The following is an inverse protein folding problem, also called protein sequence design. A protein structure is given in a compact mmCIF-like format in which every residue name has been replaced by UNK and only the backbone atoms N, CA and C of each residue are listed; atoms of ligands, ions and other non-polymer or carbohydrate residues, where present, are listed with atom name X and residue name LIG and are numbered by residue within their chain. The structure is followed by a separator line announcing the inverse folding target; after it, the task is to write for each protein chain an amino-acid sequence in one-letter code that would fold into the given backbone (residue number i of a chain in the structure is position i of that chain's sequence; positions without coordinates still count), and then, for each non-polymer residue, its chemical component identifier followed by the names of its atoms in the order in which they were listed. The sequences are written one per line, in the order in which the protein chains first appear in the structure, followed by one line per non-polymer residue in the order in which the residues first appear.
data_IF_698110277112
#
_entry.id   IF_698110277112
#
_cell.length_a   1.000
_cell.length_b   1.000
_cell.length_c   1.000
_cell.angle_alpha   90.00
_cell.angle_beta   90.00
_cell.angle_gamma   90.00
#
_symmetry.space_group_name_H-M   'P 1'
#
loop_
_entity.id
_entity.type
_entity.pdbx_description
1 polymer ?
#
# COMPACT_ATOMS: atom_id res chain seq x y z
N UNK A 1 -14.59 61.09 59.78
CA UNK A 1 -14.49 59.67 58.94
C UNK A 1 -14.46 59.61 57.76
N UNK A 2 -13.13 59.26 57.04
CA UNK A 2 -12.60 59.01 55.36
C UNK A 2 -12.58 57.34 55.80
N UNK A 3 -13.80 56.74 54.62
CA UNK A 3 -13.78 55.54 54.41
C UNK A 3 -12.68 55.28 52.63
N UNK A 4 -11.36 54.73 53.10
CA UNK A 4 -10.48 54.81 52.15
C UNK A 4 -10.97 53.42 51.17
N UNK A 5 -11.65 53.35 50.55
CA UNK A 5 -11.93 52.59 49.16
C UNK A 5 -10.72 51.80 48.40
N UNK A 6 -10.27 50.55 48.87
CA UNK A 6 -9.39 49.88 48.27
C UNK A 6 -9.96 48.88 47.55
N UNK A 7 -9.86 49.29 46.06
CA UNK A 7 -10.59 48.74 44.76
C UNK A 7 -9.00 47.68 44.26
N UNK A 8 -9.24 46.20 44.18
CA UNK A 8 -8.12 45.20 44.28
C UNK A 8 -8.39 44.74 42.67
N UNK A 9 -7.15 45.25 41.99
CA UNK A 9 -6.73 45.25 41.06
C UNK A 9 -6.97 43.82 40.35
N UNK A 10 -7.74 42.93 39.93
CA UNK A 10 -7.79 41.68 39.52
C UNK A 10 -6.91 41.77 38.31
N UNK A 11 -5.40 41.16 38.03
CA UNK A 11 -4.62 40.91 37.18
C UNK A 11 -5.70 39.43 36.69
N UNK A 12 -6.03 39.50 35.11
CA UNK A 12 -6.50 38.73 34.54
C UNK A 12 -5.22 38.32 33.85
N UNK A 13 -4.68 37.06 34.17
CA UNK A 13 -3.79 36.15 33.50
C UNK A 13 -4.23 35.38 32.52
N UNK A 14 -4.25 35.63 31.37
CA UNK A 14 -4.48 35.05 30.19
C UNK A 14 -3.99 34.26 30.00
N UNK A 15 -4.22 32.77 29.69
CA UNK A 15 -3.54 31.40 29.60
C UNK A 15 -3.10 31.85 28.31
N UNK A 16 -2.25 31.98 28.05
CA UNK A 16 -1.41 31.81 26.35
C UNK A 16 -1.97 29.85 26.14
N UNK A 17 -2.76 30.02 25.39
CA UNK A 17 -2.99 28.05 24.58
C UNK A 17 -1.95 28.40 23.81
N UNK A 18 -0.68 27.92 24.07
CA UNK A 18 0.17 27.59 23.28
C UNK A 18 -0.67 26.34 22.40
N UNK A 19 -0.67 26.61 21.44
CA UNK A 19 -1.29 25.87 19.71
C UNK A 19 -0.11 25.20 20.04
N UNK A 20 -0.28 24.11 20.34
CA UNK A 20 0.79 22.59 19.93
C UNK A 20 0.14 22.32 18.51
N UNK A 21 1.00 22.58 17.63
CA UNK A 21 0.51 21.74 16.33
C UNK A 21 1.34 20.88 16.64
N UNK A 22 0.04 20.29 16.75
CA UNK A 22 0.09 18.29 16.81
C UNK A 22 0.48 18.15 15.22
N UNK A 23 2.18 18.21 15.21
CA UNK A 23 2.48 17.28 14.16
C UNK A 23 1.55 15.79 13.84
N UNK A 24 0.78 16.07 12.56
CA UNK A 24 0.10 14.90 12.24
C UNK A 24 1.17 13.68 12.80
N UNK A 25 1.33 12.70 13.49
CA UNK A 25 2.44 11.82 13.73
C UNK A 25 2.04 10.60 12.49
N UNK A 26 2.79 10.85 11.49
CA UNK A 26 2.66 10.24 9.89
C UNK A 26 3.00 9.00 10.66
N UNK A 27 2.15 7.78 10.89
CA UNK A 27 2.26 6.58 11.18
C UNK A 27 2.23 5.68 9.95
N UNK A 28 3.84 5.19 10.04
CA UNK A 28 4.33 4.18 8.73
C UNK A 28 3.14 3.41 8.02
N UNK A 29 3.01 3.38 6.86
CA UNK A 29 2.35 1.57 6.31
C UNK A 29 2.83 0.89 7.18
N UNK A 30 2.18 0.11 6.99
CA UNK A 30 2.28 -1.55 7.14
C UNK A 30 1.92 -2.12 6.59
N UNK A 31 2.65 -3.98 6.02
CA UNK A 31 1.95 -4.78 5.96
C UNK A 31 2.64 -6.14 6.85
N UNK A 32 1.57 -6.56 7.16
CA UNK A 32 1.56 -7.74 7.95
C UNK A 32 2.00 -7.28 9.52
N UNK A 33 1.55 -5.47 9.46
CA UNK A 33 2.07 -5.19 11.37
C UNK A 33 3.43 -4.86 10.97
N UNK A 34 4.41 -4.90 10.11
CA UNK A 34 5.42 -4.14 9.78
C UNK A 34 5.70 -3.41 9.21
N UNK A 35 6.01 -2.39 9.46
CA UNK A 35 6.52 -1.03 8.92
C UNK A 35 7.55 -0.66 7.77
N UNK A 36 6.88 -0.12 6.80
CA UNK A 36 7.63 0.09 5.73
C UNK A 36 8.99 0.67 5.84
N UNK A 37 9.39 1.60 6.37
CA UNK A 37 9.87 2.83 6.84
C UNK A 37 11.12 1.68 7.52
N UNK A 38 11.40 0.75 7.38
CA UNK A 38 12.64 -0.15 8.08
C UNK A 38 13.82 -0.49 7.07
N UNK A 39 14.52 -0.91 7.74
CA UNK A 39 16.00 -1.37 6.48
C UNK A 39 14.87 -2.34 5.91
N UNK A 40 15.66 -2.84 4.89
CA UNK A 40 15.11 -3.66 4.08
C UNK A 40 15.74 -5.15 4.83
N UNK A 41 16.89 -5.45 5.52
CA UNK A 41 16.95 -6.44 6.00
C UNK A 41 16.30 -6.88 7.71
N UNK A 42 15.68 -5.80 8.27
CA UNK A 42 14.94 -6.14 9.28
C UNK A 42 13.49 -6.37 9.01
N UNK A 43 13.16 -5.70 7.96
CA UNK A 43 11.78 -6.02 7.50
C UNK A 43 11.76 -7.54 6.76
N UNK A 44 12.86 -7.88 6.41
CA UNK A 44 13.19 -9.48 5.47
C UNK A 44 12.81 -10.58 6.59
N UNK A 45 13.86 -9.68 7.98
CA UNK A 45 13.86 -10.73 9.38
C UNK A 45 12.30 -11.11 9.69
N UNK A 46 11.57 -9.96 9.74
CA UNK A 46 10.65 -9.70 10.55
C UNK A 46 9.32 -10.30 9.42
N UNK A 47 9.63 -10.40 8.06
CA UNK A 47 8.87 -11.38 7.29
C UNK A 47 8.85 -12.45 7.77
N UNK A 48 10.52 -12.96 7.52
CA UNK A 48 10.72 -14.60 8.09
C UNK A 48 9.88 -14.78 9.24
N UNK A 49 10.23 -14.10 10.55
CA UNK A 49 9.55 -14.38 11.68
C UNK A 49 8.11 -14.70 11.57
N UNK A 50 7.26 -13.87 10.74
CA UNK A 50 5.85 -14.25 10.42
C UNK A 50 5.56 -15.25 9.30
N UNK A 51 6.28 -16.35 8.82
CA UNK A 51 6.31 -17.55 8.23
C UNK A 51 6.94 -17.46 6.73
N UNK A 52 7.05 -15.42 6.28
CA UNK A 52 6.92 -16.07 4.72
C UNK A 52 8.99 -16.47 4.72
N UNK A 53 9.12 -17.04 3.70
CA UNK A 53 10.81 -17.78 3.08
C UNK A 53 11.07 -17.03 2.18
N UNK A 54 12.53 -16.92 2.14
CA UNK A 54 13.08 -15.96 1.16
C UNK A 54 12.72 -16.70 -0.60
N UNK A 55 12.41 -16.28 -1.75
CA UNK A 55 12.14 -16.88 -3.25
C UNK A 55 12.99 -16.94 -3.56
N UNK A 56 14.06 -17.76 -4.05
CA UNK A 56 15.29 -17.77 -5.19
C UNK A 56 14.57 -18.05 -6.20
N UNK A 57 13.53 -18.97 -6.47
CA UNK A 57 13.34 -19.62 -7.75
C UNK A 57 13.04 -18.26 -8.88
N UNK A 58 13.00 -18.74 -10.17
CA UNK A 58 12.33 -17.96 -11.16
C UNK A 58 11.06 -17.69 -10.99
N UNK A 59 10.72 -16.61 -11.05
CA UNK A 59 9.19 -16.29 -10.81
C UNK A 59 8.90 -16.20 -12.57
N UNK A 60 7.40 -16.53 -12.79
CA UNK A 60 6.68 -16.12 -13.99
C UNK A 60 6.15 -14.81 -13.94
N UNK A 61 6.23 -13.66 -12.64
CA UNK A 61 5.79 -12.39 -11.93
C UNK A 61 6.24 -11.53 -12.98
N UNK A 62 6.07 -10.67 -12.83
CA UNK A 62 6.85 -8.76 -13.56
C UNK A 62 7.61 -8.39 -11.97
N UNK A 63 8.74 -9.05 -11.25
CA UNK A 63 9.13 -8.82 -10.05
C UNK A 63 10.60 -8.06 -10.64
N UNK A 64 10.35 -6.79 -9.70
CA UNK A 64 11.66 -5.79 -10.37
C UNK A 64 12.95 -6.59 -10.27
N UNK A 65 14.15 -5.97 -11.17
CA UNK A 65 15.62 -6.49 -10.83
C UNK A 65 15.80 -5.87 -9.71
N UNK A 66 16.48 -6.85 -8.85
CA UNK A 66 16.81 -6.36 -7.20
C UNK A 66 16.08 -6.40 -6.36
N UNK A 67 14.89 -6.39 -6.42
CA UNK A 67 13.65 -6.86 -5.16
C UNK A 67 14.03 -7.69 -4.64
N UNK A 68 14.14 -8.15 -3.21
CA UNK A 68 13.92 -9.25 -2.41
C UNK A 68 12.55 -10.35 -2.68
N UNK A 69 12.47 -11.38 -2.99
CA UNK A 69 10.93 -12.03 -2.94
C UNK A 69 11.42 -12.99 -2.05
N UNK A 70 9.89 -12.93 -1.18
CA UNK A 70 9.03 -13.77 0.04
C UNK A 70 8.18 -14.57 -0.82
N UNK A 71 8.10 -15.88 -0.38
CA UNK A 71 6.96 -17.04 -0.43
C UNK A 71 6.10 -17.23 0.84
N UNK A 72 4.91 -16.87 1.01
CA UNK A 72 3.88 -16.85 2.27
C UNK A 72 2.69 -16.88 1.86
N UNK A 73 1.79 -16.71 2.82
CA UNK A 73 0.06 -16.42 2.86
C UNK A 73 -0.24 -15.06 3.51
N UNK A 74 -0.53 -14.49 2.68
CA UNK A 74 -1.49 -13.55 3.25
C UNK A 74 -3.26 -13.21 3.24
N UNK A 75 -3.72 -13.10 4.01
CA UNK A 75 -5.21 -13.64 4.38
C UNK A 75 -5.47 -14.86 4.15
N UNK A 76 -4.57 -15.38 4.31
CA UNK A 76 -4.93 -17.15 4.20
C UNK A 76 -4.80 -17.48 3.19
N UNK A 77 -4.23 -16.54 1.61
CA UNK A 77 -4.44 -16.44 0.42
C UNK A 77 -2.37 -16.47 -0.10
N UNK A 78 -2.15 -17.94 -0.72
CA UNK A 78 -0.62 -18.43 -0.84
C UNK A 78 -0.58 -16.62 -1.87
N UNK A 79 0.76 -16.51 -1.38
CA UNK A 79 1.19 -15.56 -2.38
C UNK A 79 3.15 -15.25 -2.46
N UNK A 80 3.63 -14.21 -3.31
CA UNK A 80 4.90 -13.84 -3.56
C UNK A 80 4.84 -12.29 -3.11
N UNK A 81 5.28 -12.22 -2.30
CA UNK A 81 5.98 -10.85 -1.73
C UNK A 81 6.86 -10.30 -2.26
N UNK A 82 7.30 -9.73 -2.92
CA UNK A 82 8.35 -8.50 -3.54
C UNK A 82 8.41 -7.47 -2.64
N UNK A 83 9.58 -6.93 -2.02
CA UNK A 83 9.80 -5.81 -1.20
C UNK A 83 11.29 -4.86 -2.00
N UNK A 84 10.87 -4.21 -2.63
CA UNK A 84 11.65 -2.85 -2.90
C UNK A 84 12.20 -1.94 -1.91
N UNK A 85 13.27 -1.29 -2.26
CA UNK A 85 13.79 -0.39 -1.23
C UNK A 85 14.86 0.59 -1.83
N UNK A 86 15.08 2.03 -1.10
CA UNK A 86 15.41 3.12 -2.05
C UNK A 86 17.04 3.13 -1.79
N UNK A 87 17.96 4.01 -1.72
CA UNK A 87 19.55 3.89 -1.68
C UNK A 87 19.54 4.14 -0.26
N UNK A 88 18.69 4.20 0.18
CA UNK A 88 19.12 4.53 2.16
C UNK A 88 18.87 3.03 3.00
N UNK A 89 18.62 2.17 2.10
CA UNK A 89 18.43 0.77 2.20
C UNK A 89 17.19 0.42 3.03
N UNK A 90 16.38 1.51 3.37
CA UNK A 90 15.04 1.58 3.75
C UNK A 90 13.74 1.24 2.64
N UNK A 91 12.71 -0.07 3.31
CA UNK A 91 11.54 -0.08 2.15
C UNK A 91 10.79 0.75 1.72
N UNK A 92 10.84 1.11 0.80
CA UNK A 92 9.62 1.98 0.07
C UNK A 92 8.78 1.19 -0.50
N UNK A 93 8.76 0.13 -0.78
CA UNK A 93 7.51 -0.47 -1.96
C UNK A 93 7.71 -1.99 -1.50
N UNK A 94 6.24 -2.51 -1.42
CA UNK A 94 5.55 -3.55 -1.13
C UNK A 94 4.66 -4.71 -1.99
N UNK A 95 5.36 -4.85 -2.99
CA UNK A 95 3.96 -5.72 -3.84
C UNK A 95 3.45 -7.26 -3.56
N UNK A 96 2.54 -7.16 -3.47
CA UNK A 96 2.02 -8.94 -3.08
C UNK A 96 1.21 -9.44 -3.89
N UNK A 97 1.82 -10.56 -4.74
CA UNK A 97 1.00 -11.20 -6.12
C UNK A 97 0.26 -12.85 -5.16
N UNK A 98 -0.92 -12.37 -5.75
CA UNK A 98 -1.72 -13.58 -5.09
C UNK A 98 -1.49 -14.56 -5.97
N UNK A 99 -0.98 -15.69 -5.23
CA UNK A 99 -1.53 -17.07 -5.94
C UNK A 99 -2.92 -17.73 -6.06
N UNK A 100 -2.86 -18.75 -7.30
CA UNK A 100 -4.17 -19.76 -7.04
C UNK A 100 -5.26 -19.23 -6.74
N UNK A 101 -5.81 -18.00 -7.05
CA UNK A 101 -6.79 -17.26 -6.87
C UNK A 101 -8.38 -17.66 -7.20
N UNK A 102 -8.86 -18.38 -6.94
CA UNK A 102 -9.90 -19.25 -7.31
C UNK A 102 -11.22 -18.13 -7.80
N UNK A 103 -11.83 -17.72 -8.54
CA UNK A 103 -12.64 -16.76 -9.08
C UNK A 103 -12.06 -15.16 -8.88
N UNK A 104 -10.83 -14.59 -9.44
CA UNK A 104 -10.62 -13.51 -9.04
C UNK A 104 -11.02 -12.62 -9.38
N UNK A 105 -12.07 -12.16 -10.04
CA UNK A 105 -12.97 -10.97 -10.39
C UNK A 105 -13.92 -11.42 -8.55
N UNK A 106 -14.20 -12.11 -8.51
CA UNK A 106 -15.05 -11.99 -6.98
C UNK A 106 -13.73 -11.82 -5.76
N UNK A 107 -13.00 -12.45 -6.33
CA UNK A 107 -11.66 -11.92 -5.25
C UNK A 107 -11.31 -10.60 -4.71
N UNK A 108 -11.48 -9.90 -6.17
CA UNK A 108 -10.86 -8.71 -6.34
C UNK A 108 -12.08 -8.07 -5.37
N UNK A 109 -13.01 -7.87 -5.96
CA UNK A 109 -13.97 -7.46 -4.89
C UNK A 109 -14.37 -7.77 -3.65
N UNK A 110 -14.42 -9.07 -2.99
CA UNK A 110 -14.13 -9.30 -1.66
C UNK A 110 -12.97 -8.34 -1.11
N UNK A 111 -11.54 -8.29 -1.24
CA UNK A 111 -10.54 -7.84 -0.96
C UNK A 111 -10.82 -6.19 -0.77
N UNK A 112 -10.88 -5.58 -1.66
CA UNK A 112 -11.17 -4.27 -2.34
C UNK A 112 -12.18 -3.89 -1.19
N UNK A 113 -14.01 -4.38 -1.20
CA UNK A 113 -14.46 -4.42 0.01
C UNK A 113 -13.74 -4.25 1.37
N UNK A 114 -13.18 -5.04 1.52
CA UNK A 114 -12.36 -5.11 3.12
C UNK A 114 -10.92 -3.95 3.23
N UNK A 115 -10.66 -3.66 2.43
CA UNK A 115 -9.43 -2.40 1.86
C UNK A 115 -10.75 -0.87 2.26
N UNK A 116 -12.01 -1.06 1.93
CA UNK A 116 -12.33 -0.09 2.07
C UNK A 116 -12.81 0.56 3.12
N UNK A 117 -13.33 -0.97 3.88
CA UNK A 117 -13.75 -0.78 5.52
C UNK A 117 -12.38 -0.15 6.20
N UNK A 118 -11.32 -0.98 5.70
CA UNK A 118 -10.17 -0.11 6.59
C UNK A 118 -9.43 0.91 6.39
N UNK A 119 -9.50 1.66 5.32
CA UNK A 119 -8.83 2.90 4.57
C UNK A 119 -10.25 3.76 3.81
N UNK A 120 -11.07 3.47 3.89
CA UNK A 120 -12.35 4.56 3.44
C UNK A 120 -12.56 4.53 2.32
N UNK A 121 -12.90 5.44 1.64
CA UNK A 121 -13.37 5.80 0.21
C UNK A 121 -11.82 5.61 -0.98
N UNK A 122 -12.08 4.86 -1.71
CA UNK A 122 -10.59 4.78 -2.67
C UNK A 122 -10.86 6.34 -3.15
N UNK A 123 -9.57 6.93 -4.16
CA UNK A 123 -8.84 8.22 -4.35
C UNK A 123 -9.09 8.13 -5.53
N UNK A 124 -8.90 6.83 -6.28
CA UNK A 124 -9.02 6.28 -7.67
C UNK A 124 -9.84 4.81 -7.79
N UNK A 125 -10.77 4.90 -8.82
CA UNK A 125 -11.27 3.28 -9.09
C UNK A 125 -11.53 3.20 -10.95
N UNK A 126 -11.40 2.11 -11.28
CA UNK A 126 -11.29 2.11 -12.56
C UNK A 126 -12.07 0.47 -12.14
N UNK A 127 -13.17 0.33 -12.23
CA UNK A 127 -13.99 -0.82 -12.31
C UNK A 127 -15.46 -1.25 -12.97
N UNK A 128 -15.22 -2.10 -14.17
CA UNK A 128 -16.18 -2.22 -14.98
C UNK A 128 -17.13 -3.33 -14.34
N UNK A 129 -18.22 -3.21 -14.69
CA UNK A 129 -19.58 -4.09 -14.15
C UNK A 129 -19.32 -5.96 -14.50
N UNK A 130 -19.03 -6.27 -13.48
CA UNK A 130 -19.12 -7.73 -13.51
C UNK A 130 -20.16 -8.45 -14.09
N UNK A 131 -20.84 -8.01 -15.05
CA UNK A 131 -21.70 -9.01 -15.96
C UNK A 131 -20.85 -9.11 -16.98
N UNK A 132 -20.02 -8.84 -17.04
CA UNK A 132 -19.22 -9.26 -18.09
C UNK A 132 -19.24 -10.96 -18.41
N UNK A 133 -19.08 -11.90 -19.32
CA UNK A 133 -18.64 -13.40 -19.43
C UNK A 133 -17.22 -13.52 -19.32
N UNK A 134 -17.24 -14.79 -19.03
CA UNK A 134 -15.41 -14.71 -18.59
C UNK A 134 -14.26 -14.14 -19.42
N UNK A 135 -14.57 -14.75 -20.99
CA UNK A 135 -14.14 -14.44 -22.08
C UNK A 135 -13.72 -12.99 -22.11
N UNK A 136 -14.88 -11.83 -22.28
CA UNK A 136 -14.86 -10.65 -22.27
C UNK A 136 -14.10 -9.85 -21.49
N UNK A 137 -14.28 -10.65 -19.94
CA UNK A 137 -13.58 -9.86 -18.74
C UNK A 137 -11.80 -10.54 -19.12
N UNK A 138 -11.43 -11.26 -19.70
CA UNK A 138 -10.10 -11.43 -20.25
C UNK A 138 -9.82 -10.50 -20.84
N UNK A 139 -10.62 -10.63 -22.43
CA UNK A 139 -9.82 -9.40 -23.06
C UNK A 139 -10.11 -8.20 -22.41
N UNK A 140 -10.97 -7.56 -21.74
CA UNK A 140 -10.49 -6.07 -20.95
C UNK A 140 -10.02 -5.65 -20.14
N UNK A 141 -9.73 -7.47 -19.89
CA UNK A 141 -8.53 -7.26 -18.13
C UNK A 141 -6.77 -6.81 -18.83
N UNK A 142 -7.22 -7.58 -19.90
CA UNK A 142 -5.53 -7.84 -20.68
C UNK A 142 -5.24 -6.15 -21.17
N UNK A 143 -6.01 -5.39 -21.40
CA UNK A 143 -6.47 -3.70 -22.02
C UNK A 143 -6.00 -3.18 -21.16
N UNK A 144 -7.04 -3.27 -20.05
CA UNK A 144 -7.44 -2.21 -19.56
C UNK A 144 -7.62 -2.78 -17.60
N UNK A 145 -6.47 -3.02 -16.78
CA UNK A 145 -7.03 -3.78 -15.41
C UNK A 145 -7.62 -2.94 -14.74
N UNK A 146 -8.24 -3.83 -13.56
CA UNK A 146 -9.24 -3.17 -12.65
C UNK A 146 -7.96 -2.71 -12.14
N UNK A 147 -8.58 -1.37 -11.21
CA UNK A 147 -6.96 -0.75 -10.29
C UNK A 147 -8.20 -0.20 -9.17
N UNK A 148 -8.03 0.01 -8.12
CA UNK A 148 -8.46 0.28 -6.83
C UNK A 148 -7.04 1.15 -5.61
N UNK A 149 -7.49 2.59 -5.95
CA UNK A 149 -6.15 3.23 -5.27
C UNK A 149 -6.35 4.00 -3.79
N UNK A 150 -6.13 3.43 -2.69
CA UNK A 150 -6.23 4.33 -1.36
C UNK A 150 -5.23 5.22 -1.29
N UNK A 151 -5.70 5.90 -0.49
CA UNK A 151 -4.41 6.66 0.06
C UNK A 151 -4.36 6.99 1.66
N UNK A 152 -3.48 6.55 1.76
CA UNK A 152 -3.16 6.18 3.29
C UNK A 152 -2.28 6.93 4.24
N UNK A 153 -2.23 8.24 5.38
CA UNK A 153 -1.82 8.95 6.12
C UNK A 153 -0.40 8.94 4.43
N UNK A 154 -0.07 9.82 3.54
CA UNK A 154 0.29 10.05 2.50
C UNK A 154 0.59 9.05 1.62
N UNK A 155 0.57 7.67 2.22
CA UNK A 155 0.91 6.94 1.31
C UNK A 155 -0.03 6.24 0.31
N UNK A 156 0.33 5.27 -0.23
CA UNK A 156 -0.49 4.79 -1.42
C UNK A 156 -0.48 2.89 -0.99
N UNK A 157 -2.11 2.75 -1.20
CA UNK A 157 -1.99 1.36 -1.13
C UNK A 157 -3.07 1.28 -2.82
N UNK A 158 -2.89 -0.31 -3.84
CA UNK A 158 -3.43 -0.23 -4.25
C UNK A 158 -3.72 -1.70 -4.80
N UNK A 159 -4.48 -2.17 -5.04
CA UNK A 159 -5.10 -3.18 -5.52
C UNK A 159 -5.25 -3.00 -7.53
N UNK A 160 -4.75 -4.43 -7.86
CA UNK A 160 -4.96 -4.71 -8.98
C UNK A 160 -5.26 -5.59 -9.48
N UNK A 161 -5.86 -6.02 -10.48
CA UNK A 161 -6.37 -7.30 -11.09
C UNK A 161 -6.02 -7.31 -12.91
N UNK A 162 -4.89 -7.72 -13.61
CA UNK A 162 -5.01 -7.88 -14.87
C UNK A 162 -4.99 -9.53 -15.20
N UNK A 163 -4.93 -9.66 -16.64
CA UNK A 163 -5.17 -10.52 -17.41
C UNK A 163 -3.78 -11.13 -17.99
N UNK A 164 -2.76 -11.31 -17.77
CA UNK A 164 -1.55 -12.21 -18.83
C UNK A 164 -2.10 -12.69 -19.49
N UNK A 165 -1.97 -12.74 -21.10
CA UNK A 165 -2.28 -13.07 -22.03
C UNK A 165 -1.22 -14.28 -22.57
N UNK A 166 0.27 -13.82 -22.58
CA UNK A 166 1.16 -14.57 -22.05
C UNK A 166 1.08 -15.55 -21.73
N UNK A 167 0.96 -15.44 -19.94
CA UNK A 167 0.54 -16.47 -19.39
C UNK A 167 -0.33 -17.46 -19.20
N UNK A 168 -1.25 -16.36 -19.72
CA UNK A 168 -3.12 -17.10 -19.34
C UNK A 168 -3.13 -16.96 -18.01
N UNK A 169 -3.14 -16.61 -17.30
CA UNK A 169 -3.01 -16.47 -16.03
C UNK A 169 -3.70 -14.50 -15.41
N UNK A 170 -4.81 -14.93 -14.34
CA UNK A 170 -5.00 -13.55 -13.86
C UNK A 170 -3.74 -13.20 -12.93
N UNK A 171 -3.33 -12.02 -13.00
CA UNK A 171 -2.54 -11.51 -12.00
C UNK A 171 -3.14 -10.69 -11.06
N UNK A 172 -3.59 -10.62 -9.53
CA UNK A 172 -3.64 -10.21 -8.80
C UNK A 172 -2.89 -9.74 -7.60
N UNK A 173 -3.09 -7.86 -8.15
CA UNK A 173 -1.58 -7.45 -6.62
C UNK A 173 -1.88 -6.62 -5.98
N UNK A 174 -1.64 -6.49 -4.66
CA UNK A 174 -1.79 -5.53 -3.76
C UNK A 174 -0.25 -4.67 -3.83
N UNK A 175 -0.42 -3.43 -4.09
CA UNK A 175 1.27 -2.95 -4.13
C UNK A 175 0.73 -1.75 -2.92
N UNK A 176 1.78 -1.75 -1.96
CA UNK A 176 2.25 -0.67 -0.86
C UNK A 176 3.25 0.33 -1.28
N UNK A 177 2.85 1.40 -1.31
CA UNK A 177 4.18 2.56 -1.88
C UNK A 177 3.90 3.45 -0.41
N UNK A 178 5.67 3.38 0.21
CA UNK A 178 5.76 4.64 0.96
C UNK A 178 6.31 5.86 0.20
N UNK A 179 5.81 6.98 0.27
CA UNK A 179 5.44 7.80 -0.55
C UNK A 179 7.12 8.78 -0.25
N UNK A 180 6.95 8.73 1.28
CA UNK A 180 8.48 9.47 1.51
C UNK A 180 9.60 8.86 1.09
N UNK A 181 9.71 7.45 1.04
CA UNK A 181 10.91 6.64 1.21
C UNK A 181 10.72 6.92 -0.44
N UNK A 182 9.72 6.54 -1.06
CA UNK A 182 9.87 6.24 -2.83
C UNK A 182 10.83 6.82 -2.99
N UNK A 183 11.64 7.46 -3.80
CA UNK A 183 12.26 7.68 -4.75
C UNK A 183 11.06 8.53 -5.95
N UNK A 184 11.10 9.66 -6.26
CA UNK A 184 10.33 9.64 -7.60
C UNK A 184 10.99 8.90 -8.84
N UNK A 185 10.39 7.91 -9.09
CA UNK A 185 10.40 7.68 -10.14
C UNK A 185 10.92 8.44 -11.71
N UNK A 186 11.70 8.88 -11.75
CA UNK A 186 12.47 9.93 -12.53
C UNK A 186 12.12 8.62 -13.44
N UNK A 187 10.89 9.52 -14.28
CA UNK A 187 10.47 8.72 -15.83
C UNK A 187 11.27 9.32 -16.76
N UNK A 188 12.73 8.20 -16.73
CA UNK A 188 13.19 7.54 -17.82
C UNK A 188 12.39 7.21 -18.73
N UNK A 189 11.33 7.77 -19.86
CA UNK A 189 10.68 7.78 -20.84
C UNK A 189 11.48 6.67 -21.41
N UNK A 190 11.95 6.45 -21.79
CA UNK A 190 13.02 5.54 -22.48
C UNK A 190 12.96 3.95 -22.22
N UNK A 191 12.34 3.24 -21.01
CA UNK A 191 12.13 1.79 -20.76
C UNK A 191 10.50 1.76 -20.75
N UNK A 192 10.08 1.98 -22.21
CA UNK A 192 8.96 1.16 -22.75
C UNK A 192 8.18 -0.10 -22.08
N UNK A 193 8.18 -0.20 -20.79
CA UNK A 193 7.66 -0.69 -20.51
C UNK A 193 6.44 -1.96 -21.54
N UNK A 194 6.97 -2.87 -22.51
CA UNK A 194 6.21 -3.69 -23.08
C UNK A 194 5.68 -4.94 -22.06
N UNK A 195 4.17 -4.57 -21.81
CA UNK A 195 3.58 -5.39 -21.26
C UNK A 195 3.28 -6.71 -21.85
#
# INVERSE_FOLDING_TARGET
MKQLLLLPLLLFCAPAFAQSSTATEHLPLTFCGIALDNTAAAFADSLSAKGFKPETAPLRLPISKGNATFRGRFENIPCIVEVGKNHADRVDTVRVFFLNVNNPLRSYNILTNIYRNRYGTPIFENYYDTHLLPHDAQQQLASDPFVTTFSVNGNTVQFSLCYDVRLREYIYCLLLIDTKNAQPVLSNTDEVIEW
#
